data_IF_450625324976
#
_entry.id   IF_450625324976
#
_cell.length_a   1.000
_cell.length_b   1.000
_cell.length_c   1.000
_cell.angle_alpha   90.00
_cell.angle_beta   90.00
_cell.angle_gamma   90.00
#
_symmetry.space_group_name_H-M   'P 1'
#
loop_
_entity.id
_entity.type
_entity.pdbx_description
1 polymer ?
#
# COMPACT_ATOMS: atom_id res chain seq x y z
N UNK A 1 2.65 -2.69 18.74
CA UNK A 1 1.61 -3.18 17.79
C UNK A 1 0.76 -1.87 17.22
N UNK A 2 0.60 -1.91 16.20
CA UNK A 2 -0.36 -0.91 15.08
C UNK A 2 -1.48 -1.13 14.81
N UNK A 3 -2.09 -2.46 14.44
CA UNK A 3 -2.91 -2.71 13.92
C UNK A 3 -3.21 -4.21 14.24
N UNK A 4 -4.40 -4.38 14.61
CA UNK A 4 -4.59 -5.97 15.58
C UNK A 4 -6.15 -6.12 15.10
N UNK A 5 -6.64 -7.25 14.00
CA UNK A 5 -7.32 -7.72 13.52
C UNK A 5 -7.72 -9.19 14.22
N UNK A 6 -9.14 -9.22 14.71
CA UNK A 6 -9.47 -10.79 15.52
C UNK A 6 -10.73 -11.07 14.71
N UNK A 7 -11.01 -12.47 13.99
CA UNK A 7 -12.02 -13.26 13.46
C UNK A 7 -13.12 -12.15 12.46
N UNK A 8 -12.29 -11.36 12.03
CA UNK A 8 -13.02 -10.02 11.12
C UNK A 8 -13.26 -10.38 9.97
N UNK A 9 -15.02 -10.41 9.85
CA UNK A 9 -15.49 -10.49 8.58
C UNK A 9 -15.99 -8.82 8.51
N UNK A 10 -15.93 -8.80 6.95
CA UNK A 10 -16.05 -7.77 6.78
C UNK A 10 -16.55 -7.82 5.08
N UNK A 11 -17.33 -6.64 4.85
CA UNK A 11 -17.78 -6.76 3.36
C UNK A 11 -18.94 -4.98 2.89
N UNK A 12 -19.55 -4.59 1.95
CA UNK A 12 -20.45 -3.98 1.85
C UNK A 12 -21.94 -3.99 2.22
N UNK A 13 -23.06 -4.59 1.38
CA UNK A 13 -24.00 -4.68 1.17
C UNK A 13 -24.12 -6.50 2.49
N UNK A 14 -23.20 -7.38 2.16
CA UNK A 14 -22.96 -8.76 2.49
C UNK A 14 -21.45 -9.29 2.92
N UNK A 15 -20.86 -9.89 3.45
CA UNK A 15 -19.63 -10.76 3.83
C UNK A 15 -19.27 -10.69 2.51
N UNK A 16 -17.88 -10.29 2.54
CA UNK A 16 -17.17 -10.71 1.24
C UNK A 16 -15.46 -11.72 1.52
N UNK A 17 -14.98 -11.19 3.03
CA UNK A 17 -14.28 -12.04 3.21
C UNK A 17 -14.35 -11.83 4.83
N UNK A 18 -13.92 -13.00 5.05
CA UNK A 18 -13.43 -13.81 7.10
C UNK A 18 -13.88 -15.28 7.15
N UNK A 19 -13.46 -15.44 8.29
CA UNK A 19 -12.96 -14.81 9.08
C UNK A 19 -11.63 -14.76 9.44
N UNK A 20 -11.24 -13.86 9.44
CA UNK A 20 -9.83 -13.29 9.62
C UNK A 20 -9.23 -12.79 10.52
N UNK A 21 -7.60 -13.38 11.01
CA UNK A 21 -6.89 -12.71 12.52
C UNK A 21 -5.77 -12.29 11.66
N UNK A 22 -5.22 -11.47 12.12
CA UNK A 22 -3.51 -10.79 12.50
C UNK A 22 -3.36 -9.54 12.94
N UNK A 23 -2.14 -9.54 12.77
CA UNK A 23 -1.59 -8.18 13.59
C UNK A 23 -0.31 -7.64 12.81
N UNK A 24 -0.31 -6.76 12.67
CA UNK A 24 0.77 -5.84 12.25
C UNK A 24 2.01 -5.01 13.31
N UNK A 25 2.94 -4.91 13.52
CA UNK A 25 3.79 -4.16 14.42
C UNK A 25 4.63 -3.01 13.79
N UNK A 26 5.30 -2.37 14.57
CA UNK A 26 6.19 -1.73 13.73
C UNK A 26 7.37 -2.47 12.98
N UNK A 27 7.89 -1.71 11.93
CA UNK A 27 9.03 -2.45 11.19
C UNK A 27 8.64 -3.54 10.56
N UNK A 28 7.58 -3.77 10.52
CA UNK A 28 6.87 -5.22 9.99
C UNK A 28 6.56 -4.80 8.85
N UNK A 29 6.98 -6.31 7.87
CA UNK A 29 6.35 -5.80 6.17
C UNK A 29 5.19 -7.42 6.35
N UNK A 30 3.94 -7.12 6.38
CA UNK A 30 3.15 -8.22 5.97
C UNK A 30 2.38 -8.77 4.84
N UNK A 31 2.73 -9.45 4.05
CA UNK A 31 1.81 -10.13 2.84
C UNK A 31 0.42 -10.14 2.88
N UNK A 32 -0.93 -10.18 2.45
CA UNK A 32 -1.87 -10.67 2.27
C UNK A 32 -2.12 -11.43 1.03
N UNK A 33 -1.93 -12.23 0.86
CA UNK A 33 -2.01 -13.36 -0.18
C UNK A 33 -3.62 -13.81 -0.68
N UNK A 34 -3.68 -14.43 -1.44
CA UNK A 34 -5.34 -14.79 -1.72
C UNK A 34 -6.02 -15.13 -3.35
N UNK A 35 -6.83 -15.47 -3.79
CA UNK A 35 -7.56 -15.65 -4.53
C UNK A 35 -7.50 -13.81 -5.23
N UNK A 36 -8.13 -14.13 -6.58
CA UNK A 36 -9.05 -12.84 -6.95
C UNK A 36 -10.92 -12.91 -6.49
N UNK A 37 -10.78 -11.30 -6.36
CA UNK A 37 -12.18 -11.71 -5.79
C UNK A 37 -12.26 -12.19 -4.28
N UNK A 38 -10.93 -12.49 -3.74
CA UNK A 38 -11.07 -13.11 -2.46
C UNK A 38 -11.27 -11.97 -1.13
N UNK A 39 -11.22 -10.85 -1.77
CA UNK A 39 -11.34 -9.73 -0.54
C UNK A 39 -10.54 -8.72 -0.33
N UNK A 40 -9.32 -8.95 -0.95
CA UNK A 40 -8.24 -8.25 -0.28
C UNK A 40 -8.37 -7.04 -0.17
N UNK A 41 -8.74 -5.91 -1.34
CA UNK A 41 -9.35 -4.65 -1.02
C UNK A 41 -10.33 -4.31 -0.23
N UNK A 42 -11.24 -5.13 -0.23
CA UNK A 42 -12.11 -4.99 0.95
C UNK A 42 -11.34 -5.18 2.42
N UNK A 43 -10.54 -6.05 2.79
CA UNK A 43 -9.66 -5.86 3.94
C UNK A 43 -9.35 -4.64 4.35
N UNK A 44 -8.91 -4.02 3.08
CA UNK A 44 -7.49 -2.63 3.23
C UNK A 44 -8.93 -1.29 3.55
N UNK A 45 -10.00 -1.60 2.93
CA UNK A 45 -11.11 -0.85 3.25
C UNK A 45 -12.25 -1.48 4.88
N UNK A 46 -11.97 -2.15 5.06
CA UNK A 46 -11.89 -2.46 6.51
C UNK A 46 -11.22 -1.93 7.46
N UNK A 47 -9.99 -2.12 7.32
CA UNK A 47 -8.74 -1.40 8.57
C UNK A 47 -8.80 0.20 8.36
N UNK A 48 -9.48 0.89 7.28
CA UNK A 48 -9.49 2.06 7.54
C UNK A 48 -11.19 2.64 7.75
N UNK A 49 -11.66 1.60 7.87
CA UNK A 49 -13.54 1.44 8.76
C UNK A 49 -14.29 2.24 7.47
N UNK A 50 -13.75 2.21 6.22
CA UNK A 50 -14.74 2.42 4.77
C UNK A 50 -15.29 1.08 3.94
N UNK A 51 -15.27 0.15 4.87
CA UNK A 51 -16.06 -1.31 4.63
C UNK A 51 -16.63 -1.97 6.17
N UNK A 52 -18.29 -2.48 5.69
CA UNK A 52 -18.68 -2.86 6.92
C UNK A 52 -18.20 -3.97 7.59
N UNK A 53 -17.88 -3.90 9.05
CA UNK A 53 -17.38 -5.15 9.67
C UNK A 53 -19.11 -5.71 10.29
N UNK A 54 -19.01 -7.20 10.04
CA UNK A 54 -20.05 -8.04 10.42
C UNK A 54 -20.37 -8.44 11.36
N UNK A 55 -18.80 -9.09 12.01
CA UNK A 55 -18.07 -9.89 13.00
C UNK A 55 -16.72 -9.65 13.27
N UNK A 56 -16.54 -9.67 14.52
CA UNK A 56 -14.93 -9.76 14.76
C UNK A 56 -14.35 -8.11 15.01
N UNK A 57 -13.14 -7.89 15.16
CA UNK A 57 -12.80 -6.41 15.54
C UNK A 57 -11.60 -5.85 14.85
N UNK A 58 -11.52 -4.76 14.90
CA UNK A 58 -10.04 -4.05 14.39
C UNK A 58 -9.71 -3.29 15.11
N UNK A 59 -8.47 -3.65 15.95
CA UNK A 59 -7.80 -2.35 16.99
C UNK A 59 -7.18 -1.57 16.14
N UNK A 60 -6.89 -0.05 16.40
CA UNK A 60 -5.42 0.10 16.08
C UNK A 60 -4.79 1.08 17.66
N UNK A 61 -3.70 1.28 17.07
CA UNK A 61 -3.37 2.44 17.72
C UNK A 61 -3.45 3.58 17.92
N UNK A 62 -3.46 4.24 19.35
CA UNK A 62 -4.08 5.92 19.32
C UNK A 62 -3.20 6.29 18.44
N UNK A 63 -4.43 7.09 17.34
CA UNK A 63 -3.50 8.64 17.01
C UNK A 63 -2.56 7.47 15.65
N UNK A 64 -2.75 6.35 15.54
CA UNK A 64 -2.53 5.91 14.12
C UNK A 64 -2.43 6.59 12.78
N UNK A 65 -1.87 6.52 12.02
CA UNK A 65 -1.63 7.89 11.00
C UNK A 65 -1.57 6.55 9.83
N UNK A 66 -2.23 6.28 9.01
CA UNK A 66 -2.30 5.39 7.84
C UNK A 66 -2.05 6.20 6.64
N UNK A 67 -1.02 5.39 5.58
CA UNK A 67 -1.29 6.08 4.26
C UNK A 67 -2.29 4.72 3.27
N UNK A 68 -2.26 4.94 2.21
CA UNK A 68 -2.81 3.99 1.72
C UNK A 68 -2.63 4.30 -0.26
N UNK A 69 -2.30 3.59 -0.61
CA UNK A 69 -2.34 3.55 -2.01
C UNK A 69 -2.98 2.43 -2.73
N UNK A 70 -3.75 2.81 -3.26
CA UNK A 70 -5.39 1.59 -4.15
C UNK A 70 -4.52 1.29 -5.65
N UNK A 71 -5.35 0.01 -6.01
CA UNK A 71 -4.62 -0.05 -7.31
C UNK A 71 -5.66 0.84 -8.56
N UNK A 72 -6.42 1.52 -7.79
CA UNK A 72 -7.30 2.41 -8.99
C UNK A 72 -6.70 3.78 -8.70
N UNK A 73 -5.63 4.65 -8.96
CA UNK A 73 -5.39 5.32 -9.29
C UNK A 73 -6.00 6.73 -9.38
N UNK A 74 -6.28 7.94 -8.57
CA UNK A 74 -6.69 9.04 -9.08
C UNK A 74 -6.92 9.91 -10.51
N UNK A 75 -7.80 10.42 -11.25
CA UNK A 75 -7.75 10.81 -12.64
C UNK A 75 -7.02 11.77 -12.43
N UNK A 76 -6.05 12.29 -12.27
CA UNK A 76 -5.12 13.93 -12.52
C UNK A 76 -4.79 14.41 -13.54
N UNK A 77 -5.76 13.94 -15.33
CA UNK A 77 -5.82 14.47 -15.94
C UNK A 77 -6.14 15.90 -16.27
N UNK A 78 -5.60 17.18 -16.83
CA UNK A 78 -6.22 18.51 -16.39
C UNK A 78 -5.82 19.33 -15.31
N UNK A 79 -5.00 18.39 -14.04
CA UNK A 79 -4.53 19.20 -13.10
C UNK A 79 -3.19 19.39 -13.42
N UNK A 80 -2.57 20.30 -13.05
CA UNK A 80 -1.46 21.38 -13.40
C UNK A 80 -0.52 20.93 -12.48
N UNK A 81 -0.77 19.39 -12.06
CA UNK A 81 0.11 19.29 -10.90
C UNK A 81 1.89 18.56 -11.07
N UNK A 82 2.89 18.90 -10.86
CA UNK A 82 4.58 18.27 -11.28
C UNK A 82 4.21 17.21 -10.03
N UNK A 83 5.31 16.33 -10.47
CA UNK A 83 6.25 15.42 -9.62
C UNK A 83 6.75 15.96 -8.44
N UNK A 84 7.09 17.11 -8.45
CA UNK A 84 7.60 17.67 -6.98
C UNK A 84 6.39 18.16 -6.35
N UNK A 85 5.87 18.75 -7.10
CA UNK A 85 4.54 19.08 -6.21
C UNK A 85 3.51 18.08 -5.18
N UNK A 86 3.66 16.60 -6.12
CA UNK A 86 3.02 15.66 -5.40
C UNK A 86 3.84 15.36 -3.92
N UNK A 87 4.97 15.04 -4.13
CA UNK A 87 6.07 15.28 -3.33
C UNK A 87 5.61 16.32 -1.74
N UNK A 88 5.76 17.52 -2.31
CA UNK A 88 5.46 18.12 -1.55
C UNK A 88 4.20 18.31 -0.52
N UNK A 89 2.97 17.91 -1.40
CA UNK A 89 1.48 18.05 -0.68
C UNK A 89 1.41 16.73 -0.12
N UNK A 90 2.35 15.91 -0.43
CA UNK A 90 2.35 14.43 0.35
C UNK A 90 3.05 14.06 1.82
N UNK A 91 4.01 15.52 1.82
CA UNK A 91 5.13 15.73 2.86
C UNK A 91 6.16 13.91 2.50
N UNK A 92 6.07 13.70 1.55
CA UNK A 92 7.28 12.59 1.02
C UNK A 92 8.31 13.11 0.57
N UNK A 93 9.53 12.65 0.76
CA UNK A 93 10.66 12.93 0.21
C UNK A 93 10.81 12.48 -1.54
N UNK A 94 12.00 13.04 -2.25
CA UNK A 94 12.69 12.43 -2.87
C UNK A 94 13.44 11.90 -2.76
N UNK A 95 14.62 11.71 -1.61
CA UNK A 95 15.42 10.69 -1.18
C UNK A 95 15.61 9.76 -1.39
N UNK A 96 16.20 9.26 -2.39
CA UNK A 96 16.20 7.65 -2.04
C UNK A 96 15.34 7.05 -4.07
N UNK A 97 14.80 8.15 -4.90
CA UNK A 97 13.75 7.55 -6.21
C UNK A 97 14.59 7.41 -7.12
N UNK A 98 14.46 6.52 -8.13
CA UNK A 98 15.01 6.08 -8.92
C UNK A 98 15.45 7.29 -9.86
N UNK A 99 16.97 7.60 -10.40
CA UNK A 99 17.28 8.46 -11.10
C UNK A 99 16.61 9.09 -12.23
N UNK A 100 16.22 7.78 -13.48
CA UNK A 100 14.58 7.85 -14.21
C UNK A 100 13.44 8.76 -14.22
N UNK A 101 13.27 8.66 -12.60
CA UNK A 101 12.04 9.44 -12.54
C UNK A 101 12.41 10.72 -11.73
N UNK A 102 13.19 10.77 -10.66
CA UNK A 102 14.06 12.23 -9.82
C UNK A 102 14.63 13.11 -11.01
N UNK A 103 14.82 12.50 -12.04
CA UNK A 103 15.15 13.67 -13.32
C UNK A 103 14.38 14.60 -13.70
N UNK A 104 12.92 13.88 -13.75
CA UNK A 104 11.50 14.34 -13.95
C UNK A 104 10.28 15.43 -13.13
N UNK A 105 11.25 15.31 -12.29
CA UNK A 105 10.03 15.70 -10.86
C UNK A 105 9.63 17.18 -11.51
N UNK A 106 10.21 17.77 -12.00
CA UNK A 106 9.75 18.96 -12.79
C UNK A 106 8.73 19.12 -13.63
N UNK A 107 8.66 17.65 -14.13
CA UNK A 107 7.44 17.47 -15.20
C UNK A 107 6.29 17.31 -14.94
N UNK A 108 4.63 17.86 -15.16
CA UNK A 108 3.84 17.62 -15.31
C UNK A 108 3.36 15.98 -15.14
N UNK A 109 2.37 15.69 -14.11
CA UNK A 109 2.14 14.12 -13.97
C UNK A 109 1.34 13.34 -14.96
N UNK A 110 0.80 14.67 -15.94
CA UNK A 110 0.08 14.13 -17.45
C UNK A 110 1.14 13.66 -18.44
N UNK A 111 2.30 14.41 -18.33
CA UNK A 111 3.42 14.27 -19.35
C UNK A 111 4.26 12.82 -19.04
N UNK A 112 4.15 12.61 -17.68
CA UNK A 112 4.75 11.40 -17.51
C UNK A 112 4.21 10.03 -18.17
N UNK A 113 5.18 8.96 -18.56
CA UNK A 113 4.38 7.67 -18.60
C UNK A 113 3.63 7.41 -17.72
N UNK A 114 2.52 6.11 -17.98
CA UNK A 114 1.79 5.85 -17.10
C UNK A 114 2.52 4.86 -16.09
N UNK A 115 3.71 4.01 -16.27
CA UNK A 115 4.40 3.42 -15.19
C UNK A 115 5.55 4.64 -14.57
N UNK A 116 5.91 5.43 -14.67
CA UNK A 116 6.40 6.58 -14.05
C UNK A 116 5.64 7.12 -13.19
N UNK A 117 4.26 7.52 -13.73
CA UNK A 117 3.43 8.37 -13.13
C UNK A 117 2.87 7.44 -11.73
N UNK A 118 2.58 6.23 -12.27
CA UNK A 118 2.47 4.79 -11.11
C UNK A 118 3.46 4.95 -10.01
N UNK A 119 4.57 4.70 -10.22
CA UNK A 119 5.79 4.69 -9.32
C UNK A 119 5.73 5.69 -8.36
N UNK A 120 5.29 7.08 -9.25
CA UNK A 120 5.62 8.65 -8.33
C UNK A 120 4.98 8.53 -7.62
N UNK A 121 3.28 8.25 -7.66
CA UNK A 121 2.17 7.85 -6.87
C UNK A 121 2.40 6.92 -5.60
N UNK A 122 3.04 5.46 -5.42
CA UNK A 122 3.52 4.24 -5.30
C UNK A 122 4.48 5.16 -4.06
N UNK A 123 5.42 5.93 -4.89
CA UNK A 123 6.79 6.54 -3.79
C UNK A 123 6.09 7.55 -2.71
N UNK A 124 5.29 8.33 -3.76
CA UNK A 124 4.44 9.45 -2.42
C UNK A 124 3.68 9.34 -1.53
N UNK A 125 3.07 7.65 -1.61
CA UNK A 125 2.20 7.36 -0.23
C UNK A 125 3.67 6.71 0.38
N UNK A 126 4.44 5.36 -0.26
CA UNK A 126 5.65 4.74 0.61
C UNK A 126 6.29 6.03 1.51
N UNK A 127 6.54 7.19 1.00
CA UNK A 127 7.48 8.28 1.72
C UNK A 127 6.54 9.56 2.76
N UNK A 128 5.43 9.47 2.01
CA UNK A 128 4.53 10.14 3.15
C UNK A 128 4.69 9.47 4.77
N UNK A 129 4.47 10.70 5.61
CA UNK A 129 4.69 10.79 7.04
C UNK A 129 3.39 10.00 7.85
N UNK A 130 3.79 8.52 7.98
CA UNK A 130 2.64 7.72 8.92
C UNK A 130 3.51 6.48 9.36
N UNK A 131 2.84 6.12 10.59
CA UNK A 131 3.24 5.10 11.04
C UNK A 131 2.61 3.38 10.10
N UNK A 132 1.77 3.47 9.32
CA UNK A 132 1.77 2.24 8.44
C UNK A 132 1.01 2.64 7.26
N UNK A 133 1.51 1.52 6.22
CA UNK A 133 1.28 1.89 4.97
C UNK A 133 0.90 0.86 3.83
N UNK A 134 -0.19 0.94 3.41
CA UNK A 134 -1.41 -0.04 2.90
C UNK A 134 -0.54 -0.19 1.46
N UNK A 135 -0.17 -1.02 0.66
CA UNK A 135 -0.11 -1.30 -0.75
C UNK A 135 -0.90 -2.02 -1.48
N UNK A 136 -2.09 -1.94 -2.32
CA UNK A 136 -2.68 -2.97 -2.91
C UNK A 136 -2.28 -2.67 -5.05
N UNK A 137 -1.14 -4.27 -4.98
CA UNK A 137 -0.84 -3.84 -6.30
C UNK A 137 0.17 -3.25 -6.58
N UNK A 138 0.85 -3.08 -5.52
CA UNK A 138 1.96 -2.03 -6.00
C UNK A 138 3.02 -2.53 -7.43
N UNK A 139 2.84 -3.63 -7.79
CA UNK A 139 4.43 -4.13 -8.73
C UNK A 139 3.12 -4.12 -9.92
N UNK A 140 2.31 -3.86 -10.28
CA UNK A 140 1.60 -3.31 -11.36
C UNK A 140 2.05 -2.57 -12.63
N UNK A 141 2.50 -3.07 -13.33
CA UNK A 141 3.32 -1.95 -14.72
C UNK A 141 4.33 -1.58 -14.26
N UNK A 142 5.17 -2.37 -13.55
CA UNK A 142 6.83 -1.95 -13.40
C UNK A 142 7.40 -3.15 -13.88
N UNK A 143 8.32 -2.57 -13.81
CA UNK A 143 9.61 -3.64 -14.80
C UNK A 143 10.38 -4.37 -13.47
N UNK A 144 10.84 -5.39 -13.74
CA UNK A 144 11.96 -5.73 -12.48
C UNK A 144 13.11 -4.50 -12.22
N UNK A 145 13.49 -4.22 -13.00
CA UNK A 145 14.04 -3.22 -12.11
C UNK A 145 13.59 -2.26 -10.91
N UNK A 146 12.09 -1.84 -11.45
CA UNK A 146 11.45 -0.69 -10.53
C UNK A 146 10.77 -1.79 -9.29
N UNK A 147 10.63 -3.14 -9.86
CA UNK A 147 10.55 -4.36 -8.71
C UNK A 147 11.32 -4.41 -7.57
N UNK A 148 12.58 -4.59 -8.24
CA UNK A 148 14.17 -4.40 -6.97
C UNK A 148 13.60 -3.32 -6.31
N UNK A 149 13.87 -1.73 -6.70
CA UNK A 149 14.08 -1.13 -6.45
C UNK A 149 13.23 -0.63 -5.37
N UNK A 150 11.83 -0.83 -5.52
CA UNK A 150 10.64 -0.90 -4.77
C UNK A 150 11.20 -1.61 -3.64
N UNK A 151 10.90 -3.06 -3.06
CA UNK A 151 11.80 -4.16 -2.59
C UNK A 151 12.43 -3.27 -1.22
N UNK A 152 13.55 -2.71 -1.83
CA UNK A 152 14.77 -1.90 -0.72
C UNK A 152 13.69 -0.97 -0.41
N UNK A 153 13.23 0.05 -1.17
CA UNK A 153 12.32 0.95 -0.61
C UNK A 153 11.07 0.53 0.74
N UNK A 154 10.62 -0.90 0.64
CA UNK A 154 9.95 -1.16 1.49
C UNK A 154 10.85 -1.45 2.72
N UNK A 155 11.79 -2.14 2.31
CA UNK A 155 12.20 -2.81 3.70
C UNK A 155 13.44 -1.19 4.31
N UNK A 156 13.59 -0.19 3.77
CA UNK A 156 14.28 1.30 4.53
C UNK A 156 13.02 1.08 4.92
N UNK A 157 11.86 1.63 4.44
CA UNK A 157 10.41 2.24 5.49
C UNK A 157 10.01 1.47 6.09
N UNK A 158 10.34 0.39 6.72
CA UNK A 158 10.00 -0.74 7.59
C UNK A 158 11.50 -0.65 8.72
N UNK A 159 12.49 -0.81 8.22
CA UNK A 159 13.55 -0.04 9.55
C UNK A 159 13.51 1.44 10.16
N UNK A 160 12.92 2.11 8.81
CA UNK A 160 12.72 2.99 9.78
C UNK A 160 11.37 3.67 10.67
N UNK A 161 10.86 1.94 11.13
CA UNK A 161 9.59 1.30 12.02
C UNK A 161 8.22 1.49 11.67
N UNK A 162 7.88 2.22 10.26
CA UNK A 162 6.62 1.92 9.76
C UNK A 162 6.64 0.32 9.68
N UNK A 163 5.44 0.32 9.77
CA UNK A 163 4.31 -1.21 9.24
C UNK A 163 3.70 -0.99 8.22
N UNK A 164 3.79 -2.38 7.37
CA UNK A 164 3.94 -2.37 6.09
C UNK A 164 2.68 -3.33 5.84
N UNK A 165 1.60 -3.20 4.76
CA UNK A 165 0.94 -3.87 4.54
C UNK A 165 0.67 -4.52 2.79
N UNK A 166 0.94 -5.86 2.26
CA UNK A 166 1.50 -5.40 0.98
C UNK A 166 0.28 -6.45 0.32
N UNK A 167 -0.68 -5.88 -0.71
CA UNK A 167 -1.51 -7.13 -1.05
C UNK A 167 -0.60 -7.07 -2.56
N UNK A 168 -0.52 -8.96 -3.27
CA UNK A 168 -0.04 -9.18 -4.21
C UNK A 168 -0.38 -9.99 -4.33
N UNK A 169 -0.84 -10.38 -6.43
CA UNK A 169 -0.68 -12.43 -6.47
C UNK A 169 0.23 -12.41 -7.15
N UNK A 170 1.87 -11.48 -6.97
CA UNK A 170 2.51 -11.59 -7.42
C UNK A 170 3.55 -12.76 -6.26
N UNK A 171 3.31 -14.06 -6.08
CA UNK A 171 4.44 -14.89 -5.30
C UNK A 171 5.91 -14.69 -4.70
N UNK A 172 6.31 -14.36 -6.05
CA UNK A 172 7.55 -13.80 -5.83
C UNK A 172 8.75 -12.58 -4.69
N UNK A 173 7.19 -11.30 -5.34
CA UNK A 173 7.87 -9.96 -4.77
C UNK A 173 7.24 -10.25 -3.53
N UNK A 174 6.44 -10.59 -3.10
CA UNK A 174 5.76 -11.14 -1.24
C UNK A 174 6.89 -11.88 -0.74
N UNK A 175 7.32 -13.19 -1.46
CA UNK A 175 8.72 -13.60 -0.91
C UNK A 175 9.75 -12.88 -0.23
N UNK A 176 9.92 -11.97 -1.47
CA UNK A 176 11.29 -11.24 -1.72
C UNK A 176 10.84 -10.06 -0.33
N UNK A 177 9.63 -9.28 -0.43
CA UNK A 177 9.03 -8.20 0.31
C UNK A 177 8.96 -8.44 1.68
N UNK A 178 8.04 -9.38 2.09
CA UNK A 178 7.11 -9.37 3.07
C UNK A 178 7.99 -10.32 4.21
N UNK A 179 7.95 -10.21 5.54
CA UNK A 179 8.69 -10.96 6.69
C UNK A 179 8.00 -11.69 7.35
N UNK A 180 6.20 -11.79 6.83
CA UNK A 180 5.00 -12.73 6.88
C UNK A 180 4.44 -12.62 6.08
N UNK A 181 2.98 -13.62 5.84
CA UNK A 181 2.29 -13.69 4.47
C UNK A 181 0.69 -14.60 5.77
N UNK A 182 -0.08 -13.97 5.38
CA UNK A 182 -1.74 -14.17 5.82
C UNK A 182 -2.27 -14.34 4.46
N UNK A 183 -2.94 -15.72 4.71
CA UNK A 183 -3.49 -15.86 3.24
C UNK A 183 -5.33 -15.61 3.42
N UNK A 184 -5.96 -15.17 2.98
CA UNK A 184 -7.10 -14.98 2.91
C UNK A 184 -8.25 -15.93 2.31
N UNK A 185 -9.00 -16.58 2.99
CA UNK A 185 -10.16 -17.23 2.24
C UNK A 185 -11.51 -16.71 1.90
N UNK A 186 -12.29 -16.82 1.41
CA UNK A 186 -13.53 -16.71 0.74
C UNK A 186 -14.57 -16.65 2.37
N UNK A 187 -15.24 -15.18 2.64
CA UNK A 187 -16.42 -15.90 3.72
C UNK A 187 -17.03 -16.84 3.43
#
# INVERSE_FOLDING_TARGET
MLIDVHDLVAGYARPVLGPVSFSLGRGEILGLVGANGCGKSTLLAALLGAARVFSGEVRRAGGLTVTLQTQQQPDVAGVPLSGAELLALTGATATGLPAWLADRLDERLDRLSGGQRQYLHLWACLQAPGDAVLLDEPTNNLDPDGVAHLTGALHARAAAGAGLILVSHDADFIAAACDRQVRLGRA
#
